data_IF_736806072091
#
_entry.id   IF_736806072091
#
_cell.length_a   1.000
_cell.length_b   1.000
_cell.length_c   1.000
_cell.angle_alpha   90.00
_cell.angle_beta   90.00
_cell.angle_gamma   90.00
#
_symmetry.space_group_name_H-M   'P 1'
#
loop_
_entity.id
_entity.type
_entity.pdbx_description
1 polymer ?
#
# COMPACT_ATOMS: atom_id res chain seq x y z
N UNK A 1 -19.40 14.78 17.67
CA UNK A 1 -19.86 13.47 16.95
C UNK A 1 -18.90 12.74 16.71
N UNK A 2 -18.84 11.47 15.81
CA UNK A 2 -17.79 10.78 16.06
C UNK A 2 -17.06 11.13 15.33
N UNK A 3 -15.87 11.20 15.47
CA UNK A 3 -14.88 11.59 14.08
C UNK A 3 -14.79 9.85 13.42
N UNK A 4 -14.69 10.24 11.70
CA UNK A 4 -14.90 9.14 10.99
C UNK A 4 -13.20 8.62 10.26
N UNK A 5 -12.99 7.11 10.35
CA UNK A 5 -11.28 6.96 10.17
C UNK A 5 -11.14 7.56 8.91
N UNK A 6 -9.92 8.15 8.45
CA UNK A 6 -9.02 8.53 7.64
C UNK A 6 -7.78 7.59 7.57
N UNK A 7 -7.15 6.76 6.43
CA UNK A 7 -6.33 6.23 6.59
C UNK A 7 -5.63 6.05 4.70
N UNK A 8 -4.45 6.31 4.62
CA UNK A 8 -3.60 6.23 3.10
C UNK A 8 -2.93 4.91 3.62
N UNK A 9 -3.13 4.93 1.95
CA UNK A 9 -2.54 3.25 1.58
C UNK A 9 -1.17 3.43 0.90
N UNK A 10 0.11 3.34 1.07
CA UNK A 10 1.28 3.47 0.11
C UNK A 10 1.41 1.38 -0.39
N UNK A 11 1.18 1.57 -1.71
CA UNK A 11 1.74 0.66 -2.61
C UNK A 11 3.38 0.77 -3.25
N UNK A 12 3.83 -0.66 -3.41
CA UNK A 12 4.99 -0.51 -4.31
C UNK A 12 6.21 0.04 -3.51
N UNK A 13 6.47 0.33 -2.49
CA UNK A 13 7.69 0.09 -1.02
C UNK A 13 8.59 -0.68 -1.36
N UNK A 14 10.15 -0.89 -1.88
CA UNK A 14 10.95 -1.62 -1.90
C UNK A 14 12.23 -1.27 -1.17
N UNK A 15 13.43 -1.66 -0.29
CA UNK A 15 14.44 -1.25 -0.41
C UNK A 15 15.44 -0.87 -1.99
N UNK A 16 15.44 0.10 -2.07
CA UNK A 16 16.06 1.43 -2.79
C UNK A 16 15.71 1.07 -4.26
N UNK A 17 14.94 -0.24 -4.65
CA UNK A 17 14.61 -0.54 -5.88
C UNK A 17 13.53 0.01 -6.45
N UNK A 18 13.28 0.40 -7.60
CA UNK A 18 12.34 0.98 -8.00
C UNK A 18 11.45 -0.64 -8.53
N UNK A 19 10.07 -0.91 -8.53
CA UNK A 19 9.78 -2.01 -8.77
C UNK A 19 8.91 -1.66 -9.79
N UNK A 20 8.13 -0.30 -10.28
CA UNK A 20 7.23 0.60 -11.45
C UNK A 20 9.03 0.16 -12.90
N UNK A 21 9.99 0.51 -12.07
CA UNK A 21 10.97 0.31 -13.27
C UNK A 21 10.76 -0.98 -14.19
N UNK A 22 10.92 -2.21 -13.39
CA UNK A 22 10.75 -3.61 -13.89
C UNK A 22 9.74 -3.82 -15.02
N UNK A 23 8.49 -3.19 -14.56
CA UNK A 23 7.31 -3.39 -15.12
C UNK A 23 6.83 -2.51 -15.88
N UNK A 24 7.27 -1.32 -16.11
CA UNK A 24 6.58 0.03 -16.60
C UNK A 24 6.56 -0.86 -18.52
N UNK A 25 5.91 0.12 -19.11
CA UNK A 25 5.80 -0.04 -20.54
C UNK A 25 6.97 0.04 -21.14
N UNK A 26 7.36 1.33 -20.80
CA UNK A 26 8.86 2.26 -21.06
C UNK A 26 9.48 2.75 -19.83
N UNK A 27 11.03 2.99 -20.45
CA UNK A 27 11.69 3.54 -19.66
C UNK A 27 12.13 4.40 -19.56
N UNK A 28 11.45 5.68 -19.84
CA UNK A 28 10.80 7.04 -20.33
C UNK A 28 10.15 7.29 -19.24
N UNK A 29 9.85 8.40 -18.97
CA UNK A 29 8.44 9.42 -18.31
C UNK A 29 7.78 10.11 -19.56
N UNK A 30 6.70 10.27 -19.48
CA UNK A 30 5.68 11.09 -20.75
C UNK A 30 6.86 12.25 -21.36
N UNK A 31 7.43 13.04 -20.30
CA UNK A 31 7.93 13.91 -20.49
C UNK A 31 9.60 13.78 -21.06
N UNK A 32 9.57 12.91 -21.72
CA UNK A 32 11.42 12.24 -21.57
C UNK A 32 12.66 12.27 -20.96
N UNK A 33 11.85 12.05 -19.61
CA UNK A 33 13.28 11.67 -19.04
C UNK A 33 13.70 10.09 -18.50
N UNK A 34 14.50 9.77 -18.63
CA UNK A 34 14.38 7.88 -17.95
C UNK A 34 14.10 7.86 -16.62
N UNK A 35 13.51 6.59 -16.99
CA UNK A 35 12.89 6.30 -15.60
C UNK A 35 14.12 5.90 -14.29
N UNK A 36 13.91 6.39 -12.95
CA UNK A 36 14.93 6.35 -12.53
C UNK A 36 14.84 3.97 -11.68
N UNK A 37 16.11 3.70 -11.63
CA UNK A 37 16.17 2.41 -10.94
C UNK A 37 16.37 2.27 -9.61
N UNK A 38 16.79 3.27 -9.14
CA UNK A 38 16.85 2.94 -7.27
C UNK A 38 16.45 4.17 -6.34
N UNK A 39 15.55 4.35 -6.01
CA UNK A 39 15.53 5.18 -4.86
C UNK A 39 16.14 5.51 -3.87
N UNK A 40 16.53 6.89 -3.19
CA UNK A 40 17.56 7.50 -2.56
C UNK A 40 17.16 7.01 -1.06
N UNK A 41 17.33 6.19 -0.21
CA UNK A 41 17.43 6.54 1.02
C UNK A 41 16.58 7.69 2.04
N UNK A 42 17.12 8.84 1.29
CA UNK A 42 16.82 10.00 1.85
C UNK A 42 14.98 10.56 1.61
N UNK A 43 14.83 9.67 0.56
CA UNK A 43 13.31 9.33 0.16
C UNK A 43 12.43 8.69 1.21
N UNK A 44 12.93 7.80 1.87
CA UNK A 44 12.36 7.44 2.47
C UNK A 44 12.37 8.39 3.93
N UNK A 45 13.43 8.92 4.12
CA UNK A 45 13.45 10.14 5.42
C UNK A 45 12.62 10.88 5.26
N UNK A 46 12.49 11.73 4.14
CA UNK A 46 11.53 12.91 3.62
C UNK A 46 10.43 12.43 4.05
N UNK A 47 10.00 10.91 3.45
CA UNK A 47 8.47 10.48 4.00
C UNK A 47 8.46 10.67 4.93
N UNK A 48 9.31 10.25 5.59
CA UNK A 48 8.97 9.83 7.32
C UNK A 48 8.55 11.38 8.04
N UNK A 49 9.48 12.18 7.59
CA UNK A 49 9.26 13.91 8.08
C UNK A 49 7.92 14.20 7.78
N UNK A 50 7.16 13.93 6.45
CA UNK A 50 5.74 14.40 6.07
C UNK A 50 4.76 13.49 7.16
N UNK A 51 4.92 12.22 7.01
CA UNK A 51 4.19 11.29 8.19
C UNK A 51 3.85 11.96 9.49
N UNK A 52 4.66 11.78 9.83
CA UNK A 52 5.53 12.74 11.25
C UNK A 52 4.76 13.63 11.57
N UNK A 53 5.55 14.89 10.58
CA UNK A 53 4.46 16.39 11.00
C UNK A 53 3.16 16.35 10.54
N UNK A 54 2.83 15.37 9.55
CA UNK A 54 0.97 15.54 9.50
C UNK A 54 0.14 14.25 10.21
N UNK A 55 1.16 13.90 11.23
CA UNK A 55 -0.04 12.40 11.93
C UNK A 55 -0.54 11.48 11.23
N UNK A 56 -0.18 11.72 9.60
CA UNK A 56 -0.25 10.34 8.31
C UNK A 56 -0.78 9.25 9.31
N UNK A 57 -1.61 8.35 9.18
CA UNK A 57 -1.61 6.97 9.68
C UNK A 57 -2.26 6.09 8.58
N UNK A 58 -1.52 4.67 8.59
CA UNK A 58 -2.11 4.21 7.25
C UNK A 58 -1.64 2.74 7.07
N UNK A 59 -1.31 1.97 5.76
CA UNK A 59 -0.35 0.72 5.84
C UNK A 59 -0.02 0.77 4.39
N UNK A 60 1.70 0.30 4.57
CA UNK A 60 2.85 0.88 4.07
C UNK A 60 3.06 -0.71 3.46
N UNK A 61 3.35 -0.90 2.15
CA UNK A 61 3.61 -2.50 1.65
C UNK A 61 4.99 -2.46 1.65
N UNK A 62 5.39 -3.75 1.85
CA UNK A 62 6.66 -3.68 1.62
C UNK A 62 7.10 -4.92 0.31
N UNK A 63 7.81 -4.99 -0.75
CA UNK A 63 7.54 -5.83 -1.45
C UNK A 63 8.86 -6.77 -1.28
N UNK A 64 8.45 -8.12 -1.08
CA UNK A 64 9.78 -8.73 -0.19
C UNK A 64 10.62 -9.40 -0.72
N UNK A 65 11.10 -9.57 -1.96
CA UNK A 65 11.26 -10.22 -2.88
C UNK A 65 11.49 -9.30 -4.53
N UNK A 66 11.83 -7.71 -4.50
CA UNK A 66 11.44 -7.16 -5.75
C UNK A 66 11.88 -7.28 -6.71
N UNK A 67 11.33 -7.20 -7.65
CA UNK A 67 11.92 -7.71 -9.05
C UNK A 67 12.22 -8.96 -9.48
N UNK A 68 12.03 -9.98 -8.57
CA UNK A 68 13.03 -11.30 -8.97
C UNK A 68 14.50 -11.14 -8.39
N UNK A 69 14.98 -10.05 -7.91
CA UNK A 69 16.47 -10.00 -7.57
C UNK A 69 17.07 -10.13 -6.26
N UNK A 70 16.25 -10.84 -5.65
CA UNK A 70 16.73 -11.62 -4.45
C UNK A 70 15.43 -10.91 -3.37
N UNK A 71 15.65 -10.98 -2.06
CA UNK A 71 14.99 -10.67 -1.03
C UNK A 71 15.70 -9.79 0.04
N UNK A 72 14.81 -9.17 0.46
CA UNK A 72 15.11 -7.99 1.61
C UNK A 72 15.91 -8.65 2.85
N UNK A 73 15.91 -9.99 2.90
CA UNK A 73 16.95 -10.73 4.41
C UNK A 73 18.13 -11.15 3.65
N UNK A 74 18.44 -11.62 2.91
CA UNK A 74 19.68 -12.51 1.67
C UNK A 74 20.12 -11.37 0.95
N UNK A 75 19.52 -10.47 0.39
CA UNK A 75 19.92 -9.61 -0.44
C UNK A 75 19.51 -9.66 -1.84
N UNK A 76 19.77 -8.24 -2.47
CA UNK A 76 18.61 -7.80 -3.59
C UNK A 76 20.36 -7.76 -4.57
N UNK A 77 20.00 -8.52 -5.75
CA UNK A 77 21.57 -7.65 -6.87
C UNK A 77 21.64 -6.88 -7.50
N UNK A 78 22.89 -6.05 -6.97
CA UNK A 78 22.97 -4.85 -7.08
C UNK A 78 23.09 -3.69 -6.24
N UNK A 79 22.24 -3.82 -4.56
CA UNK A 79 21.86 -2.83 -3.44
C UNK A 79 22.90 -3.51 -2.58
N UNK A 80 23.49 -2.55 -1.95
CA UNK A 80 24.00 -2.72 -0.76
C UNK A 80 23.94 -3.24 0.82
N UNK A 81 23.66 -4.22 1.23
CA UNK A 81 23.21 -4.93 2.32
C UNK A 81 23.30 -3.73 3.35
N UNK A 82 24.15 -2.61 3.34
CA UNK A 82 24.36 -1.78 4.63
C UNK A 82 22.94 -0.56 3.89
N UNK A 83 22.98 -0.44 2.89
CA UNK A 83 21.52 0.23 2.37
C UNK A 83 20.43 0.39 2.45
N UNK A 84 20.21 -1.20 2.32
CA UNK A 84 19.21 -1.87 2.63
C UNK A 84 18.79 -1.88 3.80
N UNK A 85 19.63 -2.35 4.73
CA UNK A 85 19.27 -2.52 6.49
C UNK A 85 19.24 -1.05 6.65
N UNK A 86 19.65 -0.24 6.55
CA UNK A 86 19.28 1.17 6.68
C UNK A 86 17.85 1.45 6.37
N UNK A 87 17.04 1.41 5.42
CA UNK A 87 16.26 1.55 4.67
C UNK A 87 15.32 0.52 5.60
N UNK A 88 15.95 -0.55 6.07
CA UNK A 88 14.32 -1.88 6.78
C UNK A 88 14.97 -0.68 8.38
N UNK A 89 15.40 -0.64 8.72
CA UNK A 89 15.91 -0.18 10.00
C UNK A 89 14.53 1.30 10.50
N UNK A 90 15.10 2.15 9.29
CA UNK A 90 13.85 3.45 8.92
C UNK A 90 12.59 3.09 8.89
N UNK A 91 12.55 2.14 8.28
CA UNK A 91 10.94 1.26 8.56
C UNK A 91 10.23 0.97 9.67
N UNK A 92 11.02 0.32 10.18
CA UNK A 92 10.71 -0.25 11.12
C UNK A 92 10.91 0.54 12.23
N UNK A 93 11.36 1.97 12.54
CA UNK A 93 11.71 2.98 13.61
C UNK A 93 10.51 4.16 13.87
N UNK A 94 10.14 4.52 12.20
CA UNK A 94 9.64 5.47 11.75
C UNK A 94 8.04 5.59 10.90
N UNK A 95 7.90 4.32 10.14
CA UNK A 95 7.16 4.14 9.20
C UNK A 95 6.04 3.40 9.89
N UNK A 96 6.49 2.28 10.83
CA UNK A 96 5.52 1.17 11.48
C UNK A 96 5.03 1.68 12.74
N UNK A 97 5.38 2.54 13.25
CA UNK A 97 4.51 2.95 14.55
C UNK A 97 3.34 3.89 13.99
N UNK A 98 3.43 4.34 12.67
CA UNK A 98 2.34 5.30 11.95
C UNK A 98 1.54 4.29 11.24
N UNK A 99 2.15 3.00 10.78
CA UNK A 99 1.50 2.35 9.57
C UNK A 99 1.50 1.04 9.98
N UNK A 100 0.17 0.17 9.28
CA UNK A 100 1.02 -1.45 9.33
C UNK A 100 1.86 -1.82 8.22
N UNK A 101 2.46 -2.65 8.66
CA UNK A 101 3.26 -3.06 7.58
C UNK A 101 2.83 -4.77 6.87
N UNK A 102 2.77 -4.86 5.93
CA UNK A 102 2.39 -6.10 4.72
C UNK A 102 3.32 -6.13 3.84
N UNK A 103 3.28 -7.57 3.29
CA UNK A 103 3.64 -7.82 1.83
C UNK A 103 2.72 -7.44 1.12
N UNK A 104 3.59 -6.95 -0.33
CA UNK A 104 2.73 -6.65 -1.43
C UNK A 104 2.87 -8.37 -2.59
N UNK A 105 2.42 -8.98 -1.86
CA UNK A 105 2.93 -10.36 -2.29
C UNK A 105 4.80 -11.02 -2.45
N UNK A 106 5.16 -11.40 -3.81
CA UNK A 106 6.61 -11.81 -3.08
C UNK A 106 7.57 -10.93 -4.18
N UNK A 107 7.15 -10.76 -5.44
CA UNK A 107 8.08 -10.18 -6.17
C UNK A 107 7.93 -8.94 -6.90
N UNK A 108 6.83 -8.39 -6.91
CA UNK A 108 5.70 -7.76 -7.58
C UNK A 108 5.86 -7.02 -8.84
N UNK A 109 6.35 -8.61 -9.41
CA UNK A 109 6.46 -8.96 -11.37
C UNK A 109 6.73 -10.16 -11.72
N UNK A 110 7.74 -11.15 -11.41
CA UNK A 110 7.46 -13.00 -11.97
C UNK A 110 6.71 -13.76 -10.85
N UNK A 111 6.35 -14.36 -11.05
CA UNK A 111 5.63 -15.48 -9.72
C UNK A 111 6.62 -16.43 -10.01
N UNK A 112 6.94 -17.04 -8.93
CA UNK A 112 7.89 -17.59 -8.44
C UNK A 112 7.50 -18.96 -7.71
N UNK A 113 8.69 -19.92 -8.63
CA UNK A 113 8.33 -21.54 -8.04
C UNK A 113 8.66 -21.95 -7.35
N UNK A 114 8.30 -22.14 -5.59
CA UNK A 114 8.47 -22.08 -4.45
C UNK A 114 9.05 -23.44 -4.16
N UNK A 115 9.17 -24.62 -5.20
CA UNK A 115 10.16 -25.95 -4.68
C UNK A 115 11.43 -25.59 -5.43
N UNK A 116 11.59 -24.75 -6.57
CA UNK A 116 13.06 -24.68 -6.75
C UNK A 116 13.54 -23.08 -6.62
N UNK A 117 12.92 -22.30 -6.26
CA UNK A 117 13.15 -20.81 -6.07
C UNK A 117 13.36 -19.98 -7.37
N UNK A 118 13.20 -20.78 -8.61
CA UNK A 118 12.91 -19.92 -9.54
C UNK A 118 11.82 -18.95 -10.17
N UNK A 119 11.75 -17.83 -11.02
CA UNK A 119 11.13 -17.09 -11.37
C UNK A 119 10.18 -18.37 -12.51
N UNK A 120 9.20 -18.03 -12.48
CA UNK A 120 7.78 -18.73 -13.71
C UNK A 120 7.97 -17.33 -15.09
N UNK A 121 7.68 -17.58 -16.07
CA UNK A 121 7.90 -17.00 -17.26
C UNK A 121 5.73 -16.50 -17.58
N UNK A 122 5.78 -16.07 -16.07
CA UNK A 122 4.23 -15.29 -15.78
C UNK A 122 4.49 -14.70 -14.56
N UNK A 123 3.68 -13.11 -15.17
CA UNK A 123 3.42 -12.50 -13.56
C UNK A 123 2.73 -13.02 -12.51
N UNK A 124 3.10 -12.53 -11.44
CA UNK A 124 2.47 -13.05 -10.26
C UNK A 124 1.17 -12.48 -10.12
N UNK A 125 0.86 -11.46 -10.83
CA UNK A 125 -1.16 -11.38 -10.64
C UNK A 125 -1.86 -12.40 -11.67
N UNK A 126 -0.67 -12.89 -13.02
CA UNK A 126 -1.13 -13.20 -13.89
C UNK A 126 -1.17 -14.74 -13.33
N UNK A 127 -0.42 -15.36 -12.62
CA UNK A 127 -0.11 -16.89 -12.41
C UNK A 127 -1.31 -16.93 -11.15
N UNK A 128 -1.71 -15.93 -10.41
CA UNK A 128 -2.46 -15.96 -9.52
C UNK A 128 -4.08 -15.96 -9.72
N UNK A 129 -4.54 -15.83 -10.78
CA UNK A 129 -5.81 -15.69 -11.53
C UNK A 129 -6.75 -17.90 -12.09
N UNK A 130 -5.39 -18.52 -11.61
CA UNK A 130 -5.82 -19.99 -11.66
C UNK A 130 -5.09 -20.91 -10.36
N UNK A 131 -4.89 -19.87 -9.67
CA UNK A 131 -4.53 -20.68 -8.24
C UNK A 131 -5.87 -20.80 -7.25
N UNK A 132 -5.47 -21.88 -6.13
CA UNK A 132 -6.59 -22.12 -5.61
C UNK A 132 -5.57 -21.81 -3.54
N UNK A 133 -6.74 -22.28 -2.99
CA UNK A 133 -5.67 -22.20 -1.47
C UNK A 133 -4.53 -22.65 -1.00
N UNK A 134 -4.87 -23.77 -1.42
CA UNK A 134 -3.33 -24.77 -1.56
C UNK A 134 -2.77 -24.09 -2.00
N UNK A 135 -2.37 -23.49 -3.14
CA UNK A 135 -1.39 -22.99 -3.96
C UNK A 135 -0.84 -21.31 -2.97
N UNK A 136 -2.07 -20.61 -3.19
CA UNK A 136 -1.86 -19.01 -2.61
C UNK A 136 -1.53 -19.40 -1.09
N UNK A 137 -1.66 -20.24 -0.45
CA UNK A 137 -1.76 -20.42 1.21
C UNK A 137 0.11 -20.41 1.34
N UNK A 138 0.86 -21.28 0.97
CA UNK A 138 2.23 -21.50 1.06
C UNK A 138 2.81 -20.17 0.19
N UNK A 139 2.66 -19.40 -1.02
CA UNK A 139 3.06 -18.40 -1.79
C UNK A 139 3.03 -17.10 -1.04
N UNK A 140 1.55 -17.10 -0.20
CA UNK A 140 1.56 -16.07 0.77
C UNK A 140 2.39 -15.43 2.26
N UNK A 141 2.10 -17.62 2.34
CA UNK A 141 3.15 -17.52 3.66
C UNK A 141 4.99 -17.20 3.35
N UNK A 142 5.54 -17.25 2.23
CA UNK A 142 6.58 -17.35 2.22
C UNK A 142 7.06 -16.00 2.20
N UNK A 143 5.37 -14.51 1.85
CA UNK A 143 6.19 -13.40 1.66
C UNK A 143 5.70 -13.14 2.80
N UNK A 144 5.40 -13.20 3.63
CA UNK A 144 5.13 -12.70 4.97
C UNK A 144 6.46 -13.07 5.95
N UNK A 145 6.85 -14.71 5.93
CA UNK A 145 8.01 -15.37 6.53
C UNK A 145 8.88 -14.26 5.89
N UNK A 146 9.38 -13.72 4.69
CA UNK A 146 10.62 -13.05 4.57
C UNK A 146 10.48 -11.43 5.52
N UNK A 147 9.45 -10.86 5.21
CA UNK A 147 8.93 -9.75 6.71
C UNK A 147 9.03 -10.54 7.56
N UNK A 148 8.43 -11.24 8.46
CA UNK A 148 8.97 -11.74 9.72
C UNK A 148 10.47 -11.87 10.21
N UNK A 149 10.91 -12.80 9.11
CA UNK A 149 12.45 -12.29 9.43
C UNK A 149 13.66 -11.43 9.07
N UNK A 150 13.08 -10.72 8.85
CA UNK A 150 13.13 -9.03 8.47
C UNK A 150 12.85 -7.90 9.71
N UNK A 151 12.27 -8.65 10.45
CA UNK A 151 11.63 -8.47 11.85
C UNK A 151 10.36 -7.10 11.76
N UNK A 152 9.68 -7.28 10.78
CA UNK A 152 8.38 -7.07 11.03
C UNK A 152 7.12 -7.85 11.41
N UNK A 153 6.25 -6.92 11.85
CA UNK A 153 5.14 -7.35 12.92
C UNK A 153 3.98 -7.54 11.74
N UNK A 154 3.67 -8.51 10.85
CA UNK A 154 2.67 -7.78 9.54
C UNK A 154 1.09 -8.21 9.96
N UNK A 155 0.56 -7.62 9.64
CA UNK A 155 -1.23 -7.47 10.22
C UNK A 155 -1.84 -7.53 9.21
N UNK A 156 -1.72 -7.84 7.61
CA UNK A 156 -2.19 -8.31 6.60
C UNK A 156 -1.52 -8.03 5.23
N UNK A 157 -2.29 -8.13 4.33
CA UNK A 157 -1.07 -8.10 2.79
C UNK A 157 -1.73 -7.09 1.59
N UNK A 158 -1.02 -6.72 0.65
CA UNK A 158 -1.48 -6.19 0.01
C UNK A 158 -1.53 -7.05 -1.91
N UNK A 159 -2.71 -6.99 -2.67
CA UNK A 159 -2.41 -7.46 -3.93
C UNK A 159 -1.73 -6.41 -5.02
N UNK A 160 -0.55 -6.93 -5.13
CA UNK A 160 0.03 -6.33 -6.78
C UNK A 160 -1.03 -6.14 -7.61
N UNK A 161 -0.99 -4.99 -8.47
CA UNK A 161 -2.26 -5.06 -9.48
C UNK A 161 -3.91 -5.35 -8.69
N UNK A 162 -3.79 -7.10 -9.59
CA UNK A 162 -5.33 -7.17 -9.33
C UNK A 162 -5.10 -8.72 -8.61
N UNK A 163 -4.04 -9.19 -8.18
CA UNK A 163 -3.35 -10.09 -7.46
C UNK A 163 -4.64 -10.55 -6.81
N UNK A 164 -4.84 -12.00 -7.22
CA UNK A 164 -5.97 -13.11 -6.65
C UNK A 164 -7.52 -12.24 -6.95
N UNK A 165 -7.77 -11.29 -7.69
CA UNK A 165 -8.96 -10.87 -7.69
C UNK A 165 -9.87 -11.78 -8.48
N UNK A 166 -9.82 -12.59 -9.32
CA UNK A 166 -10.32 -13.86 -10.27
C UNK A 166 -10.59 -14.90 -8.97
N UNK A 167 -9.57 -15.14 -8.22
CA UNK A 167 -10.25 -15.98 -7.58
C UNK A 167 -10.21 -15.83 -5.87
N UNK A 168 -10.95 -14.44 -5.78
CA UNK A 168 -11.08 -14.19 -4.18
C UNK A 168 -11.48 -14.86 -2.91
N UNK A 169 -12.34 -15.74 -3.23
CA UNK A 169 -12.88 -16.80 -2.18
C UNK A 169 -11.79 -17.52 -1.66
N UNK A 170 -10.96 -18.37 -2.58
CA UNK A 170 -9.84 -19.21 -2.28
C UNK A 170 -8.62 -18.01 -1.80
N UNK A 171 -8.32 -16.81 -2.07
CA UNK A 171 -7.46 -15.86 -1.76
C UNK A 171 -7.78 -15.65 -0.82
N UNK A 172 -8.87 -14.93 -0.01
CA UNK A 172 -8.78 -14.74 1.26
C UNK A 172 -8.82 -15.25 2.60
N UNK A 173 -9.29 -16.79 2.01
CA UNK A 173 -8.96 -17.92 3.01
C UNK A 173 -7.37 -18.42 3.27
N UNK A 174 -6.98 -18.24 2.15
CA UNK A 174 -4.98 -18.45 2.12
C UNK A 174 -4.46 -17.31 2.74
N UNK A 175 -4.93 -16.14 2.49
CA UNK A 175 -4.75 -15.00 3.92
C UNK A 175 -5.03 -15.26 5.33
N UNK A 176 -6.25 -16.20 4.94
CA UNK A 176 -6.76 -15.83 6.55
C UNK A 176 -5.45 -17.33 6.98
N UNK A 177 -5.46 -18.47 6.27
CA UNK A 177 -4.25 -19.62 6.79
C UNK A 177 -3.04 -18.76 7.14
N UNK A 178 -2.16 -18.21 6.08
CA UNK A 178 -1.17 -17.79 5.92
C UNK A 178 -0.79 -16.90 7.04
N UNK A 179 -1.11 -15.71 7.50
CA UNK A 179 -1.26 -15.45 8.44
C UNK A 179 -1.48 -15.74 9.90
N UNK A 180 -2.30 -16.55 10.00
CA UNK A 180 -2.19 -17.69 11.14
C UNK A 180 -1.20 -18.23 11.22
N UNK A 181 -0.66 -18.80 10.17
CA UNK A 181 0.34 -19.64 10.36
C UNK A 181 2.14 -19.52 10.71
N UNK A 182 2.54 -18.19 10.10
CA UNK A 182 3.21 -17.03 10.14
C UNK A 182 3.26 -16.24 11.53
N UNK A 183 2.19 -15.61 11.91
CA UNK A 183 2.02 -14.49 13.03
C UNK A 183 1.31 -15.15 13.84
N UNK A 184 0.79 -16.43 13.81
CA UNK A 184 -0.81 -16.80 14.89
C UNK A 184 -1.98 -15.77 14.83
N UNK A 185 -1.98 -14.56 13.87
CA UNK A 185 -3.19 -13.69 14.04
C UNK A 185 -4.22 -14.00 13.53
N UNK A 186 -4.84 -14.32 14.06
CA UNK A 186 -6.89 -14.74 13.99
C UNK A 186 -7.58 -13.78 12.79
N UNK A 187 -7.11 -12.56 12.97
CA UNK A 187 -7.98 -10.99 12.00
C UNK A 187 -6.88 -10.82 11.14
N UNK A 188 -6.81 -10.53 9.97
CA UNK A 188 -5.98 -10.10 8.98
C UNK A 188 -6.98 -8.77 8.24
N UNK A 189 -6.25 -8.03 7.76
CA UNK A 189 -6.83 -6.67 6.28
C UNK A 189 -6.14 -7.73 5.27
N UNK A 190 -6.55 -7.27 4.07
CA UNK A 190 -6.21 -7.20 2.46
C UNK A 190 -6.68 -6.11 2.33
N UNK A 191 -5.58 -5.39 1.29
CA UNK A 191 -6.05 -4.22 0.09
C UNK A 191 -6.03 -5.06 -1.40
N UNK A 192 -6.80 -4.62 -1.82
CA UNK A 192 -7.05 -5.20 -3.40
C UNK A 192 -8.11 -4.56 -4.16
N UNK A 193 -8.60 -3.54 -3.53
CA UNK A 193 -10.30 -3.23 -4.34
C UNK A 193 -9.93 -1.55 -3.99
N UNK A 194 -9.50 -1.18 -5.75
CA UNK A 194 -9.76 0.31 -6.28
C UNK A 194 -11.05 0.77 -6.55
N UNK A 195 -11.77 1.34 -5.90
CA UNK A 195 -12.99 1.35 -6.29
C UNK A 195 -13.67 3.20 -6.83
N UNK A 196 -12.82 3.36 -7.73
CA UNK A 196 -12.95 4.87 -8.15
C UNK A 196 -14.03 5.61 -8.11
N UNK A 197 -15.19 5.13 -8.64
CA UNK A 197 -16.51 5.18 -8.93
C UNK A 197 -17.48 5.04 -7.76
N UNK A 198 -17.44 5.05 -6.19
CA UNK A 198 -17.77 4.46 -5.46
C UNK A 198 -17.63 5.29 -4.26
N UNK A 199 -17.92 6.60 -3.77
CA UNK A 199 -17.26 7.28 -2.87
C UNK A 199 -17.77 7.04 -2.03
N UNK A 200 -19.23 6.11 -1.52
CA UNK A 200 -19.78 5.68 -0.51
C UNK A 200 -18.56 4.14 0.14
N UNK A 201 -18.02 3.45 -0.13
CA UNK A 201 -17.48 3.04 -0.06
C UNK A 201 -17.21 2.37 1.22
N UNK A 202 -17.37 1.45 1.99
CA UNK A 202 -16.47 1.22 3.62
C UNK A 202 -15.97 -0.15 3.50
N UNK A 203 -15.06 -0.39 4.21
CA UNK A 203 -14.08 -1.67 4.43
C UNK A 203 -15.74 -2.95 4.58
N UNK A 204 -15.17 -4.23 4.84
CA UNK A 204 -15.98 -5.13 4.42
C UNK A 204 -15.05 -6.27 5.34
N UNK A 205 -16.48 -7.68 5.42
CA UNK A 205 -15.54 -9.24 5.95
C UNK A 205 -15.88 -9.89 4.93
N UNK A 206 -14.40 -9.62 4.19
CA UNK A 206 -14.70 -10.78 3.41
C UNK A 206 -14.26 -12.08 3.77
N UNK A 207 -14.21 -12.61 4.55
CA UNK A 207 -14.00 -13.81 4.90
C UNK A 207 -14.05 -14.07 6.34
N UNK A 208 -15.06 -14.79 7.29
CA UNK A 208 -15.03 -15.17 8.69
C UNK A 208 -15.59 -16.88 8.12
N UNK A 209 -14.50 -17.70 9.62
CA UNK A 209 -15.61 -19.11 9.70
C UNK A 209 -15.32 -19.05 11.54
N UNK A 210 -15.47 -17.78 11.80
CA UNK A 210 -16.30 -17.95 13.12
C UNK A 210 -14.96 -17.71 14.29
N UNK A 211 -13.62 -18.05 13.70
CA UNK A 211 -12.54 -17.83 14.75
C UNK A 211 -11.55 -17.21 14.01
N UNK A 212 -11.49 -16.91 12.64
CA UNK A 212 -10.51 -15.93 11.91
C UNK A 212 -11.41 -15.41 11.12
N UNK A 213 -10.92 -13.99 11.15
CA UNK A 213 -11.97 -13.38 9.78
C UNK A 213 -10.72 -12.92 9.10
N UNK A 214 -10.85 -12.17 7.88
CA UNK A 214 -10.36 -11.18 6.98
C UNK A 214 -11.34 -10.30 6.55
N UNK A 215 -10.72 -9.20 6.52
CA UNK A 215 -10.93 -7.39 6.14
C UNK A 215 -10.81 -6.68 4.83
N UNK A 216 -11.81 -6.77 4.12
CA UNK A 216 -11.35 -5.84 2.64
C UNK A 216 -11.03 -4.80 3.11
N UNK A 217 -9.97 -4.04 2.63
CA UNK A 217 -9.77 -1.97 2.77
C UNK A 217 -9.56 -1.67 1.54
N UNK A 218 -10.81 -1.55 1.12
CA UNK A 218 -10.88 -0.74 0.04
C UNK A 218 -9.90 0.79 -0.28
N UNK A 219 -9.92 1.30 -1.67
CA UNK A 219 -9.35 2.80 -1.95
C UNK A 219 -10.73 3.22 -2.33
N UNK A 220 -11.03 4.76 -2.23
CA UNK A 220 -12.40 5.51 -2.78
C UNK A 220 -11.70 6.41 -3.54
N UNK A 221 -10.94 6.52 -3.98
CA UNK A 221 -10.17 7.21 -4.49
C UNK A 221 -9.10 6.75 -6.35
N UNK A 222 -8.61 7.89 -6.86
CA UNK A 222 -7.87 7.51 -7.55
C UNK A 222 -6.71 7.75 -6.98
N UNK A 223 -5.32 7.14 -7.75
CA UNK A 223 -4.11 7.58 -7.21
C UNK A 223 -4.19 9.51 -8.10
N UNK A 224 -4.12 9.96 -7.22
CA UNK A 224 -3.92 11.65 -8.17
C UNK A 224 -2.42 11.59 -8.06
N UNK A 225 -1.49 11.34 -7.26
CA UNK A 225 0.02 11.56 -7.53
C UNK A 225 0.65 10.90 -8.52
N UNK A 226 -0.25 10.01 -9.67
CA UNK A 226 0.65 9.12 -10.24
C UNK A 226 0.85 10.10 -11.38
N UNK A 227 0.46 11.50 -11.73
CA UNK A 227 0.79 12.54 -12.53
C UNK A 227 2.17 13.12 -12.52
N UNK A 228 2.65 12.93 -11.54
CA UNK A 228 4.04 14.02 -11.00
C UNK A 228 5.22 12.88 -11.62
N UNK A 229 4.66 11.34 -12.20
CA UNK A 229 6.03 11.02 -12.77
C UNK A 229 6.49 10.94 -13.81
N UNK A 230 5.53 11.86 -14.53
CA UNK A 230 5.02 12.50 -15.88
C UNK A 230 5.47 13.77 -16.40
N UNK A 231 5.62 14.53 -15.01
CA UNK A 231 5.62 15.86 -15.24
C UNK A 231 6.74 16.30 -14.32
N UNK A 232 7.74 17.27 -15.29
CA UNK A 232 8.75 17.80 -14.77
C UNK A 232 8.57 18.98 -13.67
N UNK A 233 7.58 19.42 -13.82
CA UNK A 233 6.91 20.63 -13.04
C UNK A 233 7.45 20.48 -10.86
N UNK A 234 7.81 21.08 -10.19
CA UNK A 234 8.23 21.46 -8.99
C UNK A 234 7.71 22.30 -8.36
N UNK A 235 6.83 23.22 -8.91
CA UNK A 235 6.47 24.46 -8.26
C UNK A 235 5.18 24.40 -7.78
N UNK A 236 4.70 25.19 -6.73
CA UNK A 236 3.97 25.27 -5.95
C UNK A 236 2.39 25.50 -6.74
N UNK A 237 2.32 26.03 -7.84
CA UNK A 237 1.12 26.18 -8.64
C UNK A 237 0.44 24.65 -9.00
N UNK A 238 1.67 23.82 -9.78
CA UNK A 238 1.07 22.19 -9.80
C UNK A 238 1.01 21.38 -9.00
N UNK A 239 2.05 21.52 -7.26
CA UNK A 239 1.38 20.73 -6.36
C UNK A 239 0.62 21.10 -5.60
N UNK A 240 0.01 22.26 -5.71
CA UNK A 240 -1.30 22.73 -5.00
C UNK A 240 -2.51 22.07 -5.98
N UNK A 241 -2.39 21.75 -7.10
CA UNK A 241 -3.09 21.71 -8.27
C UNK A 241 -3.43 19.85 -7.83
N UNK A 242 -2.26 19.34 -8.06
CA UNK A 242 -2.42 18.07 -7.49
C UNK A 242 -2.79 17.41 -6.17
N UNK A 243 -2.57 18.13 -5.50
CA UNK A 243 -3.30 18.53 -3.76
C UNK A 243 -5.04 18.38 -4.27
N UNK A 244 -5.19 19.39 -4.69
CA UNK A 244 -6.66 19.98 -5.10
C UNK A 244 -7.42 18.99 -5.62
N UNK A 245 -7.36 17.46 -6.18
CA UNK A 245 -8.03 16.92 -6.59
C UNK A 245 -8.71 15.59 -5.43
N UNK A 246 -7.23 15.93 -4.16
CA UNK A 246 -7.95 14.84 -3.19
C UNK A 246 -9.03 15.75 -2.21
N UNK A 247 -8.54 17.16 -1.91
CA UNK A 247 -9.13 18.62 -0.99
C UNK A 247 -8.61 19.53 -1.44
N UNK A 248 -9.32 20.56 -1.79
CA UNK A 248 -8.81 21.82 -2.21
C UNK A 248 -8.49 22.56 -1.12
N UNK A 249 -8.07 23.93 -1.43
CA UNK A 249 -7.40 24.67 -0.30
C UNK A 249 -8.46 25.30 0.94
N UNK A 250 -9.35 25.38 0.33
CA UNK A 250 -10.31 25.57 1.14
C UNK A 250 -11.28 24.57 2.05
N UNK A 251 -11.00 23.58 1.69
CA UNK A 251 -11.55 22.39 2.46
C UNK A 251 -13.18 21.67 1.73
N UNK A 252 -13.50 22.26 0.64
CA UNK A 252 -15.04 21.95 0.15
C UNK A 252 -14.64 21.77 -0.75
N UNK A 253 -14.02 20.83 -1.92
CA UNK A 253 -13.92 19.60 -2.75
C UNK A 253 -13.01 18.89 -2.79
N UNK A 254 -12.87 17.98 -3.82
CA UNK A 254 -11.97 16.67 -3.69
C UNK A 254 -12.53 15.69 -3.48
N UNK A 255 -11.99 14.11 -3.69
CA UNK A 255 -12.80 13.07 -3.76
C UNK A 255 -12.69 12.55 -2.18
N UNK A 256 -11.96 13.39 -1.60
CA UNK A 256 -11.92 12.96 0.23
C UNK A 256 -12.85 13.49 0.57
N UNK A 257 -13.63 14.88 0.37
CA UNK A 257 -14.42 15.82 0.14
C UNK A 257 -16.04 14.75 -0.15
N UNK A 258 -15.95 14.58 -0.95
CA UNK A 258 -16.63 13.79 -1.74
C UNK A 258 -17.12 12.29 -0.87
N UNK A 259 -16.23 11.84 -1.07
CA UNK A 259 -15.70 9.92 -0.03
C UNK A 259 -17.06 10.56 1.56
N UNK A 260 -16.87 11.68 2.22
CA UNK A 260 -16.80 12.26 3.64
C UNK A 260 -18.35 12.42 3.60
N UNK A 261 -19.04 13.28 2.65
CA UNK A 261 -19.90 13.68 2.06
C UNK A 261 -20.96 12.53 1.87
N UNK A 262 -20.64 11.16 1.18
CA UNK A 262 -21.65 10.24 0.79
C UNK A 262 -21.47 9.20 1.46
N UNK A 263 -21.05 9.66 3.07
CA UNK A 263 -20.77 8.46 3.89
C UNK A 263 -20.48 7.05 3.84
N UNK A 264 -19.24 7.47 2.80
CA UNK A 264 -18.04 6.47 2.97
C UNK A 264 -16.50 6.86 4.02
N UNK A 265 -15.87 5.51 4.01
CA UNK A 265 -14.61 6.33 4.36
C UNK A 265 -13.62 6.58 3.70
N UNK A 266 -12.87 7.88 3.87
CA UNK A 266 -11.62 8.07 2.86
C UNK A 266 -10.23 7.41 2.98
N UNK A 267 -10.58 6.47 2.35
CA UNK A 267 -9.38 5.54 2.48
C UNK A 267 -8.79 5.51 1.05
N UNK A 268 -7.53 5.84 0.55
CA UNK A 268 -7.10 6.86 -0.62
C UNK A 268 -5.49 5.79 -0.66
N UNK A 269 -5.31 5.37 -1.66
CA UNK A 269 -4.03 5.43 -2.17
C UNK A 269 -2.99 5.63 -3.12
N UNK A 270 -1.96 5.68 -3.23
CA UNK A 270 -0.72 6.42 -3.93
C UNK A 270 0.24 5.06 -3.79
N UNK A 271 0.92 5.07 -5.21
CA UNK A 271 2.03 4.75 -5.41
C UNK A 271 3.62 5.18 -4.82
N UNK A 272 4.45 3.99 -4.16
CA UNK A 272 5.87 4.49 -3.96
C UNK A 272 6.42 5.71 -5.16
N UNK A 273 6.20 5.09 -5.66
CA UNK A 273 6.80 5.71 -7.50
C UNK A 273 6.08 7.06 -7.43
N UNK A 274 5.24 7.67 -7.33
CA UNK A 274 3.96 8.58 -7.11
C UNK A 274 4.47 9.79 -6.98
N UNK A 275 5.00 9.10 -5.41
CA UNK A 275 5.29 10.18 -4.23
C UNK A 275 6.75 10.41 -4.46
N UNK A 276 7.76 9.25 -5.08
CA UNK A 276 8.75 9.91 -5.42
C UNK A 276 9.46 11.22 -6.93
N UNK A 277 8.37 10.71 -7.50
CA UNK A 277 8.10 11.62 -9.07
C UNK A 277 9.42 11.31 -10.09
N UNK A 278 9.86 10.09 -9.69
CA UNK A 278 11.21 10.31 -10.78
C UNK A 278 12.41 10.84 -10.27
N UNK A 279 12.65 11.22 -8.54
CA UNK A 279 12.86 11.56 -8.08
C UNK A 279 13.54 12.82 -8.04
N UNK A 280 12.30 13.52 -7.92
CA UNK A 280 11.90 15.18 -7.74
C UNK A 280 11.10 15.43 -6.77
N UNK A 281 10.69 14.28 -6.07
CA UNK A 281 9.28 13.74 -4.91
C UNK A 281 8.08 15.13 -4.86
N UNK A 282 7.90 15.50 -5.91
CA UNK A 282 6.86 16.12 -6.20
C UNK A 282 5.12 15.70 -5.51
N UNK A 283 5.58 14.66 -5.64
CA UNK A 283 4.31 13.70 -5.43
C UNK A 283 4.13 13.68 -3.69
N UNK A 284 5.37 13.42 -2.98
CA UNK A 284 5.57 13.79 -1.59
C UNK A 284 5.31 15.31 -1.46
N UNK A 285 5.51 16.28 -2.04
CA UNK A 285 5.15 17.30 -1.40
C UNK A 285 3.54 17.83 -2.07
N UNK A 286 3.07 17.20 -2.78
CA UNK A 286 1.78 17.26 -2.51
C UNK A 286 0.81 16.41 -1.69
N UNK A 287 1.34 15.41 -1.10
CA UNK A 287 0.85 14.52 -0.11
C UNK A 287 0.85 15.56 1.27
N UNK A 288 2.60 16.24 1.80
CA UNK A 288 2.24 17.04 2.92
C UNK A 288 1.47 18.08 2.97
N UNK A 289 1.19 18.81 1.39
CA UNK A 289 -0.02 19.66 1.10
C UNK A 289 -1.44 19.17 1.50
N UNK A 290 -2.11 18.03 1.02
CA UNK A 290 -2.81 17.14 1.39
C UNK A 290 -3.35 16.90 3.19
N UNK A 291 -2.28 16.64 3.52
CA UNK A 291 -1.83 16.13 5.09
C UNK A 291 -2.13 17.49 5.85
N UNK A 292 -1.97 18.76 5.59
CA UNK A 292 -1.86 19.61 5.97
C UNK A 292 -3.30 20.41 5.86
N UNK A 293 -4.13 20.50 4.34
CA UNK A 293 -5.31 20.45 4.31
C UNK A 293 -6.50 20.23 5.09
N UNK A 294 -6.01 18.35 5.24
CA UNK A 294 -6.84 17.61 6.15
C UNK A 294 -6.90 18.29 7.74
N UNK A 295 -5.44 18.17 8.08
CA UNK A 295 -5.50 18.88 9.20
C UNK A 295 -6.08 20.25 9.70
N UNK A 296 -6.05 20.95 8.91
CA UNK A 296 -6.79 22.31 8.58
C UNK A 296 -8.41 22.60 8.51
N UNK A 297 -8.96 22.37 7.46
CA UNK A 297 -10.56 21.62 7.68
C UNK A 297 -11.14 20.88 8.10
N UNK A 298 -10.21 19.48 8.63
CA UNK A 298 -10.94 18.08 8.77
C UNK A 298 -11.02 17.65 10.06
N UNK A 299 -10.01 17.89 10.55
CA UNK A 299 -9.87 17.73 12.28
C UNK A 299 -10.56 17.61 13.11
N UNK A 300 -11.87 17.94 12.84
CA UNK A 300 -12.99 17.91 13.98
C UNK A 300 -13.84 16.31 13.28
N UNK A 301 -13.87 16.23 12.21
CA UNK A 301 -14.67 15.59 11.04
C UNK A 301 -13.64 14.27 11.03
N UNK A 302 -11.96 13.83 10.86
CA UNK A 302 -11.73 12.83 10.72
C UNK A 302 -10.31 12.46 11.79
N UNK A 303 -10.35 11.13 12.05
CA UNK A 303 -9.11 11.04 12.79
C UNK A 303 -8.19 9.72 11.71
N UNK A 304 -6.63 10.00 11.70
CA UNK A 304 -5.79 9.20 11.22
C UNK A 304 -5.87 7.66 11.60
N UNK A 305 -5.97 6.55 11.06
CA UNK A 305 -6.04 5.34 11.51
C UNK A 305 -5.40 4.80 11.44
N UNK A 306 -4.58 3.44 11.38
CA UNK A 306 -3.97 2.14 10.52
C UNK A 306 -5.12 1.46 10.31
N UNK A 307 -4.71 0.57 9.07
CA UNK A 307 -5.63 -0.42 8.68
C UNK A 307 -6.22 -1.17 9.56
N UNK A 308 -5.34 -1.72 10.17
CA UNK A 308 -5.58 -2.79 11.37
C UNK A 308 -6.34 -2.18 12.49
N UNK A 309 -6.55 -0.79 13.04
CA UNK A 309 -7.10 -0.34 13.84
C UNK A 309 -8.73 0.15 13.33
N UNK A 310 -9.06 0.43 11.47
CA UNK A 310 -10.14 0.61 11.19
C UNK A 310 -10.39 -1.11 10.69
N UNK A 311 -9.64 -2.00 10.44
CA UNK A 311 -10.17 -3.51 10.45
C UNK A 311 -11.16 -4.34 12.14
N UNK A 312 -9.95 -3.33 13.38
CA UNK A 312 -10.92 -3.73 14.51
C UNK A 312 -12.78 -3.16 14.75
N UNK A 313 -12.75 -1.80 14.03
CA UNK A 313 -13.52 -0.71 14.00
C UNK A 313 -15.21 -1.91 13.40
N UNK A 314 -14.27 -2.80 12.10
CA UNK A 314 -15.47 -3.57 11.50
C UNK A 314 -15.65 -4.48 12.29
N UNK A 315 -14.78 -5.28 12.61
CA UNK A 315 -14.90 -6.96 13.39
C UNK A 315 -15.81 -6.66 14.61
N UNK A 316 -15.53 -5.54 15.28
CA UNK A 316 -16.22 -4.91 16.98
C UNK A 316 -18.41 -4.39 16.18
N UNK A 317 -17.85 -4.46 15.07
CA UNK A 317 -19.81 -3.89 14.71
C UNK A 317 -19.77 -4.44 12.97
N UNK A 318 -19.93 -5.98 13.16
CA UNK A 318 -20.36 -6.89 11.84
C UNK A 318 -21.20 -6.41 10.97
N UNK A 319 -22.54 -6.01 11.74
CA UNK A 319 -23.55 -5.50 11.57
C UNK A 319 -23.63 -4.38 10.59
N UNK A 320 -22.91 -3.17 11.00
CA UNK A 320 -23.02 -1.56 9.98
C UNK A 320 -22.28 -2.53 9.01
N UNK A 321 -21.47 -3.23 8.71
CA UNK A 321 -20.43 -3.76 7.74
C UNK A 321 -20.63 -4.81 6.81
N UNK A 322 -22.09 -5.47 6.31
CA UNK A 322 -22.10 -6.47 5.55
C UNK A 322 -21.46 -7.29 5.09
N UNK A 323 -21.19 -8.44 4.84
CA UNK A 323 -20.29 -9.41 3.71
C UNK A 323 -20.97 -9.24 2.47
N UNK A 324 -20.17 -8.61 1.76
CA UNK A 324 -20.11 -8.34 0.18
C UNK A 324 -20.16 -9.60 -0.53
#
# INVERSE_FOLDING_TARGET
MKKLPITLIIDDPSPIVSVYYSHAAKRTTADGRPLIKHYPTSFLKDFCDVIEKRGIMGKFSIVPAPGNYGDIVNGIEGISMDEMHEWLEIAKSRVAPQFDIGPEMLTHNKAVDLATGKALEMRECDWATTQNFETLTPYISKALSILKEAGFECTGVTSPWDFGIQVEEEYVRAISQAMFDVYGKKNAWYFLHVLRNNPNIKPWVAYDDGDRCVVSIPSATDDVFWQTINCASTDDEYVSSVADQLITADGKRGQLIETLETGGYPMFHTHWQSLCSNGLFTGLRALDEVGKRINEHLSDRVEWMKVSDVMQLVLSDKAAYPKR
#
